data_IF_294662333021
#
_entry.id   IF_294662333021
#
_cell.length_a   1.000
_cell.length_b   1.000
_cell.length_c   1.000
_cell.angle_alpha   90.00
_cell.angle_beta   90.00
_cell.angle_gamma   90.00
#
_symmetry.space_group_name_H-M   'P 1'
#
loop_
_entity.id
_entity.type
_entity.pdbx_description
1 polymer ?
#
# COMPACT_ATOMS: atom_id res chain seq x y z
N UNK A 1 -17.26 -15.10 14.59
CA UNK A 1 -16.43 -15.58 15.98
C UNK A 1 -15.28 -16.19 14.99
N UNK A 2 -13.74 -15.79 14.85
CA UNK A 2 -12.86 -16.25 13.61
C UNK A 2 -11.85 -16.22 14.84
N UNK A 3 -11.07 -17.65 14.69
CA UNK A 3 -9.89 -18.27 15.73
C UNK A 3 -9.16 -17.20 15.32
N UNK A 4 -8.35 -16.57 16.40
CA UNK A 4 -6.84 -16.15 16.26
C UNK A 4 -6.07 -17.60 15.90
N UNK A 5 -5.21 -17.54 14.49
CA UNK A 5 -4.19 -17.90 14.23
C UNK A 5 -3.93 -16.47 14.35
N UNK A 6 -2.53 -16.02 14.83
CA UNK A 6 -1.62 -15.29 14.70
C UNK A 6 -0.65 -15.60 13.29
N UNK A 7 -0.65 -14.80 12.40
CA UNK A 7 0.16 -14.96 11.40
C UNK A 7 1.62 -15.00 11.51
N UNK A 8 2.73 -15.60 11.14
CA UNK A 8 4.55 -15.74 11.63
C UNK A 8 4.40 -15.22 10.62
N UNK A 9 5.17 -13.55 11.32
CA UNK A 9 5.73 -12.04 10.26
C UNK A 9 4.99 -11.46 9.41
N UNK A 10 4.36 -10.37 10.32
CA UNK A 10 3.61 -9.58 9.58
C UNK A 10 4.37 -8.74 9.16
N UNK A 11 4.28 -8.66 7.40
CA UNK A 11 4.71 -7.57 6.46
C UNK A 11 3.73 -6.18 6.23
N UNK A 12 4.15 -5.05 7.11
CA UNK A 12 3.55 -3.76 6.45
C UNK A 12 4.30 -3.19 5.03
N UNK A 13 3.36 -3.07 4.36
CA UNK A 13 2.94 -2.65 3.27
C UNK A 13 3.75 -0.28 3.05
N UNK A 14 4.32 -0.15 2.12
CA UNK A 14 4.61 0.98 2.56
C UNK A 14 3.25 1.85 1.24
N UNK A 15 2.62 1.96 1.89
CA UNK A 15 1.41 3.12 0.68
C UNK A 15 0.97 4.47 1.16
N UNK A 16 0.58 5.01 0.34
CA UNK A 16 0.55 6.54 0.33
C UNK A 16 -0.65 6.61 -0.52
N UNK A 17 -1.72 7.91 -0.45
CA UNK A 17 -2.60 8.45 -1.44
C UNK A 17 -2.26 10.07 -1.60
N UNK A 18 -2.96 10.50 -2.82
CA UNK A 18 -1.97 12.20 -2.84
C UNK A 18 -3.18 12.42 -4.07
N UNK A 19 -4.05 13.81 -3.66
CA UNK A 19 -4.60 13.89 -4.49
C UNK A 19 -3.57 14.88 -5.84
N UNK A 20 -4.38 14.71 -7.08
CA UNK A 20 -3.58 15.18 -7.88
C UNK A 20 -4.55 15.68 -9.01
N UNK A 21 -4.52 16.63 -9.66
CA UNK A 21 -5.48 16.91 -10.70
C UNK A 21 -6.69 16.08 -10.56
N UNK A 22 -7.22 16.80 -9.40
CA UNK A 22 -8.80 16.92 -8.99
C UNK A 22 -9.54 15.20 -8.71
N UNK A 23 -8.30 14.37 -9.20
CA UNK A 23 -8.79 12.97 -8.30
C UNK A 23 -7.87 11.99 -7.10
N UNK A 24 -8.02 11.43 -6.53
CA UNK A 24 -7.30 10.52 -5.59
C UNK A 24 -6.23 9.63 -6.48
N UNK A 25 -4.73 9.37 -6.36
CA UNK A 25 -3.89 8.56 -6.41
C UNK A 25 -3.54 7.77 -5.27
N UNK A 26 -3.96 6.74 -4.77
CA UNK A 26 -3.22 5.50 -4.12
C UNK A 26 -1.96 4.93 -4.74
N UNK A 27 -0.99 4.57 -4.33
CA UNK A 27 0.28 4.02 -4.31
C UNK A 27 0.65 3.07 -3.49
N UNK A 28 0.90 1.42 -3.81
CA UNK A 28 1.75 0.85 -2.97
C UNK A 28 3.05 0.88 -3.53
N UNK A 29 4.22 0.88 -3.08
CA UNK A 29 5.47 0.96 -3.64
C UNK A 29 5.89 -0.13 -3.54
N UNK A 30 5.94 -1.38 -2.46
CA UNK A 30 6.11 -2.51 -2.12
C UNK A 30 5.84 -3.15 -3.58
N UNK A 31 4.77 -2.98 -3.98
CA UNK A 31 4.18 -3.99 -5.80
C UNK A 31 4.33 -2.84 -6.71
N UNK A 32 4.72 -2.16 -6.99
CA UNK A 32 4.53 -0.82 -7.75
C UNK A 32 3.05 -0.79 -8.82
N UNK A 33 1.83 -1.21 -7.43
CA UNK A 33 0.18 -0.81 -7.83
C UNK A 33 0.10 0.43 -7.00
N UNK A 34 -0.40 1.26 -8.17
CA UNK A 34 -1.35 2.29 -7.96
C UNK A 34 -2.80 1.90 -8.57
N UNK A 35 -3.38 2.78 -7.92
CA UNK A 35 -5.21 3.15 -8.18
C UNK A 35 -5.47 4.28 -7.82
N UNK A 36 -6.56 4.77 -9.04
CA UNK A 36 -7.14 6.17 -9.31
C UNK A 36 -8.73 6.13 -8.41
N UNK A 37 -9.14 7.10 -8.19
CA UNK A 37 -10.64 7.47 -7.49
C UNK A 37 -11.29 8.54 -7.44
N UNK A 38 -12.53 9.15 -7.62
CA UNK A 38 -12.80 10.20 -7.38
C UNK A 38 -12.73 10.59 -5.64
N UNK A 39 -12.97 9.83 -4.99
CA UNK A 39 -12.33 9.97 -3.69
C UNK A 39 -11.30 9.29 -3.15
N UNK A 40 -10.76 9.70 -1.43
CA UNK A 40 -9.33 8.81 -1.05
C UNK A 40 -10.42 7.46 -0.81
N UNK A 41 -11.11 7.80 -0.27
CA UNK A 41 -11.72 6.11 0.32
C UNK A 41 -11.94 4.85 -1.13
N UNK A 42 -12.53 5.67 -2.11
CA UNK A 42 -12.46 4.92 -3.31
C UNK A 42 -11.27 4.87 -3.92
N UNK A 43 -10.23 5.19 -4.08
CA UNK A 43 -8.34 4.88 -4.01
C UNK A 43 -8.19 4.01 -3.65
N UNK A 44 -8.23 4.15 -2.15
CA UNK A 44 -7.87 3.09 -1.27
C UNK A 44 -8.16 1.70 -1.31
N UNK A 45 -9.96 1.70 -1.28
CA UNK A 45 -10.70 0.49 -1.86
C UNK A 45 -9.87 -0.10 -2.99
N UNK A 46 -9.65 0.38 -3.57
CA UNK A 46 -9.38 0.04 -5.29
C UNK A 46 -7.73 -0.34 -5.35
N UNK A 47 -6.91 0.18 -4.37
CA UNK A 47 -5.69 -0.48 -3.71
C UNK A 47 -5.31 -1.38 -3.09
N UNK A 48 -6.53 -1.36 -2.42
CA UNK A 48 -6.73 -2.64 -1.58
C UNK A 48 -6.68 -3.99 -1.83
N UNK A 49 -8.02 -3.90 -2.90
CA UNK A 49 -8.11 -5.13 -3.83
C UNK A 49 -7.13 -5.63 -4.59
N UNK A 50 -6.53 -4.51 -5.33
CA UNK A 50 -5.52 -4.55 -6.06
C UNK A 50 -4.28 -5.86 -5.68
N UNK A 51 -4.01 -4.98 -4.26
CA UNK A 51 -2.59 -5.64 -3.85
C UNK A 51 -3.22 -6.98 -3.34
N UNK A 52 -4.38 -7.54 -2.90
CA UNK A 52 -5.06 -8.84 -2.18
C UNK A 52 -4.73 -9.62 -3.45
N UNK A 53 -5.21 -9.00 -4.62
CA UNK A 53 -5.28 -10.02 -5.99
C UNK A 53 -3.48 -10.28 -6.43
N UNK A 54 -3.16 -9.09 -6.37
CA UNK A 54 -1.11 -9.84 -6.41
C UNK A 54 -1.11 -10.64 -6.05
N UNK A 55 -0.89 -10.17 -4.62
CA UNK A 55 -0.56 -11.30 -3.55
C UNK A 55 -1.36 -12.84 -3.73
N UNK A 56 -2.41 -12.83 -4.03
CA UNK A 56 -3.23 -14.33 -4.17
C UNK A 56 -2.80 -14.87 -5.67
N UNK A 57 -2.58 -14.18 -6.46
CA UNK A 57 -1.89 -14.75 -7.99
C UNK A 57 -0.56 -15.09 -7.52
N UNK A 58 0.62 -14.45 -6.95
CA UNK A 58 1.88 -14.75 -6.27
C UNK A 58 1.94 -15.96 -5.83
N UNK A 59 1.46 -16.01 -4.92
CA UNK A 59 1.39 -17.27 -3.76
C UNK A 59 1.01 -18.60 -3.82
N UNK A 60 -0.58 -18.16 -4.26
CA UNK A 60 -1.71 -19.53 -4.63
C UNK A 60 -2.09 -19.58 -6.36
N UNK A 61 -2.26 -18.50 -7.24
CA UNK A 61 -2.25 -18.22 -8.56
C UNK A 61 -1.11 -18.89 -9.84
N UNK A 62 -1.46 -19.34 -10.90
CA UNK A 62 -0.75 -19.24 -12.26
C UNK A 62 0.92 -18.83 -11.61
N UNK A 63 1.37 -17.57 -11.05
CA UNK A 63 2.39 -16.40 -10.78
C UNK A 63 3.07 -17.70 -10.07
N UNK A 64 2.67 -18.30 -8.91
CA UNK A 64 4.16 -18.96 -8.03
C UNK A 64 5.36 -19.19 -8.04
N UNK A 65 5.26 -19.60 -9.50
CA UNK A 65 7.05 -19.74 -10.36
C UNK A 65 7.90 -18.39 -10.20
N UNK A 66 7.11 -17.06 -10.40
CA UNK A 66 7.52 -16.16 -10.15
C UNK A 66 7.24 -15.22 -8.90
N UNK A 67 6.97 -15.87 -8.02
CA UNK A 67 6.50 -15.36 -6.63
C UNK A 67 7.77 -14.59 -6.01
N UNK A 68 9.30 -14.95 -6.18
CA UNK A 68 10.17 -14.09 -5.75
C UNK A 68 10.47 -12.93 -6.34
N UNK A 69 9.89 -13.19 -8.06
CA UNK A 69 10.64 -11.73 -8.68
C UNK A 69 9.13 -10.72 -8.43
N UNK A 70 8.14 -11.13 -8.17
CA UNK A 70 6.81 -10.28 -8.05
C UNK A 70 7.00 -9.59 -6.32
N UNK A 71 7.27 -10.22 -5.64
CA UNK A 71 7.16 -9.70 -4.44
C UNK A 71 8.38 -8.91 -3.53
N UNK A 72 9.40 -9.22 -4.93
CA UNK A 72 11.07 -8.45 -4.90
C UNK A 72 10.57 -6.90 -5.69
N UNK A 73 9.51 -6.59 -6.37
CA UNK A 73 9.64 -5.47 -7.21
C UNK A 73 9.84 -3.88 -6.22
N UNK A 74 10.18 -2.92 -6.45
CA UNK A 74 10.10 -1.97 -6.05
C UNK A 74 10.05 -1.13 -6.73
N UNK A 75 9.32 0.19 -6.10
CA UNK A 75 8.64 1.37 -7.14
C UNK A 75 10.26 2.12 -7.55
N UNK A 76 10.08 3.25 -8.58
CA UNK A 76 11.42 3.45 -8.43
C UNK A 76 11.47 5.10 -6.93
N UNK A 77 12.96 5.43 -6.87
CA UNK A 77 13.31 6.44 -6.40
C UNK A 77 12.36 7.23 -5.85
N UNK A 78 11.77 7.91 -6.35
CA UNK A 78 11.13 9.38 -6.49
C UNK A 78 10.03 8.71 -6.03
N UNK A 79 8.91 7.50 -5.72
CA UNK A 79 8.01 7.51 -4.92
C UNK A 79 8.79 6.98 -3.37
N UNK A 80 9.36 6.56 -3.62
CA UNK A 80 10.15 6.09 -1.71
C UNK A 80 10.51 7.63 -1.21
N UNK A 81 10.75 8.49 -2.03
CA UNK A 81 11.03 9.92 -1.78
C UNK A 81 10.17 10.67 -1.14
N UNK A 82 8.71 10.41 -1.94
CA UNK A 82 7.36 11.19 -1.69
C UNK A 82 7.02 10.41 -0.89
N UNK A 83 6.89 9.50 -0.17
CA UNK A 83 6.25 8.50 0.84
C UNK A 83 7.40 8.71 2.28
N UNK A 84 8.31 9.02 2.63
CA UNK A 84 8.90 9.46 3.17
C UNK A 84 9.09 10.98 4.05
N UNK A 85 8.93 11.67 2.61
CA UNK A 85 8.69 13.60 2.63
C UNK A 85 6.89 13.28 3.19
N UNK A 86 5.97 12.34 2.89
CA UNK A 86 4.71 12.48 4.04
C UNK A 86 4.65 12.00 5.24
N UNK A 87 5.77 10.91 5.34
CA UNK A 87 5.84 10.13 6.83
C UNK A 87 6.38 11.54 7.46
N UNK A 88 7.66 12.18 6.98
CA UNK A 88 7.97 13.21 8.01
C UNK A 88 7.26 14.34 7.94
N UNK A 89 6.49 14.95 7.03
CA UNK A 89 5.20 16.13 7.25
C UNK A 89 4.45 15.23 8.15
N UNK A 90 4.23 14.53 8.39
CA UNK A 90 2.87 13.98 8.60
C UNK A 90 3.41 13.76 10.50
N UNK A 91 4.75 13.43 10.74
CA UNK A 91 5.01 13.38 12.21
C UNK A 91 4.84 14.88 12.86
N UNK A 92 5.46 15.91 11.69
CA UNK A 92 5.45 17.23 12.51
C UNK A 92 4.56 18.17 12.24
N UNK A 93 3.38 17.47 11.24
CA UNK A 93 1.55 17.51 10.98
C UNK A 93 0.58 17.32 12.07
N UNK A 94 1.17 16.15 12.61
CA UNK A 94 0.20 16.31 13.95
C UNK A 94 -0.07 17.11 15.28
N UNK A 95 0.41 18.51 15.19
CA UNK A 95 0.38 19.78 16.01
C UNK A 95 -0.68 20.08 15.62
N UNK A 96 -0.91 20.08 13.86
CA UNK A 96 -2.01 21.41 14.21
C UNK A 96 -2.80 20.63 12.41
N UNK A 97 -4.09 20.56 12.42
CA UNK A 97 -5.03 19.42 11.78
C UNK A 97 -4.78 20.06 9.93
N UNK A 98 -4.51 18.92 9.38
CA UNK A 98 -5.62 18.99 7.75
C UNK A 98 -5.66 17.55 7.27
N UNK A 99 -6.36 17.64 6.43
CA UNK A 99 -7.01 16.44 5.52
C UNK A 99 -6.49 16.52 4.40
N UNK A 100 -5.28 16.82 4.11
CA UNK A 100 -4.59 16.59 2.48
C UNK A 100 -3.71 15.76 2.70
N UNK A 101 -3.34 15.22 3.23
CA UNK A 101 -2.36 14.12 2.77
C UNK A 101 -2.42 13.02 3.96
N UNK A 102 -2.84 11.47 3.54
CA UNK A 102 -2.73 10.88 4.29
C UNK A 102 -1.39 10.18 4.74
N UNK A 103 -1.12 9.97 5.92
CA UNK A 103 0.05 9.21 6.50
C UNK A 103 0.34 8.17 5.98
N UNK A 104 1.66 7.63 5.85
CA UNK A 104 1.88 6.20 5.45
C UNK A 104 0.88 5.42 6.33
N UNK A 105 0.41 4.55 5.22
CA UNK A 105 -0.63 3.76 5.92
C UNK A 105 0.35 2.31 6.18
N UNK A 106 0.72 1.99 6.93
CA UNK A 106 1.36 0.22 7.35
C UNK A 106 -0.37 -0.63 7.29
N UNK A 107 -0.32 -0.97 5.71
CA UNK A 107 -1.41 -2.11 5.73
C UNK A 107 -0.59 -3.37 6.46
N UNK A 108 -1.24 -4.26 7.38
CA UNK A 108 -0.66 -5.37 7.75
C UNK A 108 -1.60 -6.08 6.51
N UNK A 109 -0.55 -6.82 6.30
CA UNK A 109 -0.61 -8.29 5.65
C UNK A 109 0.17 -9.35 5.84
N UNK A 110 -0.88 -10.87 6.61
CA UNK A 110 -0.24 -11.64 6.80
C UNK A 110 0.03 -12.50 5.27
N UNK A 111 1.25 -12.95 4.95
CA UNK A 111 1.60 -13.71 3.74
C UNK A 111 2.08 -15.33 4.96
N UNK A 112 1.03 -16.24 4.89
CA UNK A 112 1.60 -17.94 4.67
C UNK A 112 2.33 -18.42 3.89
N UNK A 113 3.66 -18.77 4.46
CA UNK A 113 5.03 -19.38 3.54
C UNK A 113 4.23 -20.80 3.06
#
# INVERSE_FOLDING_TARGET
>A
MFHNEIPHNKTFLHCYAEEKDGYWQAFCLDFTLAAQGDTFEESRAKLVSMVEEYIYDAVNGEDRKYRKQLLSRRASVRFWVKYYVYKMLHRVWQSKNTSLILPPQELGYSVSY
#
